data_IF_746260406594
#
_entry.id   IF_746260406594
#
_cell.length_a   1.000
_cell.length_b   1.000
_cell.length_c   1.000
_cell.angle_alpha   90.00
_cell.angle_beta   90.00
_cell.angle_gamma   90.00
#
_symmetry.space_group_name_H-M   'P 1'
#
loop_
_entity.id
_entity.type
_entity.pdbx_description
1 polymer ?
#
# COMPACT_ATOMS: atom_id res chain seq x y z
N UNK A 1 -10.62 12.03 8.34
CA UNK A 1 -10.27 11.79 9.41
C UNK A 1 -10.16 12.75 10.05
N UNK A 2 -9.34 14.05 9.49
CA UNK A 2 -8.91 15.80 9.88
C UNK A 2 -10.45 16.48 10.17
N UNK A 3 -11.46 16.12 9.69
CA UNK A 3 -12.63 17.23 10.23
C UNK A 3 -13.33 16.44 11.35
N UNK A 4 -12.84 15.33 12.33
CA UNK A 4 -13.33 14.98 13.82
C UNK A 4 -12.44 15.70 14.53
N UNK A 5 -11.08 16.43 13.89
CA UNK A 5 -10.15 17.27 15.20
C UNK A 5 -10.00 16.55 16.68
N UNK A 6 -10.07 15.42 16.88
CA UNK A 6 -9.12 14.86 17.79
C UNK A 6 -7.85 14.76 17.56
N UNK A 7 -6.95 14.74 18.86
CA UNK A 7 -5.14 14.33 18.56
C UNK A 7 -5.05 13.36 17.96
N UNK A 8 -5.71 12.66 18.17
CA UNK A 8 -6.18 10.72 17.05
C UNK A 8 -5.98 11.02 16.09
N UNK A 9 -6.75 11.49 15.37
CA UNK A 9 -7.28 11.71 14.11
C UNK A 9 -6.26 12.48 13.32
N UNK A 10 -5.86 13.41 13.73
CA UNK A 10 -4.76 14.20 13.42
C UNK A 10 -3.59 13.33 13.44
N UNK A 11 -3.18 13.05 14.13
CA UNK A 11 -1.68 12.43 13.99
C UNK A 11 -1.22 11.22 13.68
N UNK A 12 -3.16 10.15 13.52
CA UNK A 12 -3.24 9.46 12.65
C UNK A 12 -3.20 9.64 11.05
N UNK A 13 -3.68 10.94 10.58
CA UNK A 13 -3.92 11.38 9.10
C UNK A 13 -2.40 12.16 8.75
N UNK A 14 -1.52 12.18 9.99
CA UNK A 14 -0.29 12.94 9.45
C UNK A 14 0.39 11.73 9.33
N UNK A 15 0.48 10.89 10.35
CA UNK A 15 1.25 9.69 10.32
C UNK A 15 1.07 8.61 8.60
N UNK A 16 -0.06 8.78 8.67
CA UNK A 16 -0.48 8.31 6.95
C UNK A 16 0.09 9.05 5.98
N UNK A 17 -0.01 9.86 6.16
CA UNK A 17 0.15 11.05 4.75
C UNK A 17 1.63 10.70 4.46
N UNK A 18 2.50 10.46 5.88
CA UNK A 18 4.21 10.82 5.87
C UNK A 18 4.43 9.02 5.32
N UNK A 19 3.53 8.22 5.55
CA UNK A 19 4.33 6.70 5.54
C UNK A 19 3.71 6.62 4.17
N UNK A 20 2.59 6.46 3.69
CA UNK A 20 1.90 6.60 2.07
C UNK A 20 2.80 7.22 1.31
N UNK A 21 3.60 8.53 1.57
CA UNK A 21 4.39 9.07 0.61
C UNK A 21 5.11 8.59 0.55
N UNK A 22 5.87 7.70 1.49
CA UNK A 22 7.54 6.85 1.53
C UNK A 22 6.36 5.43 0.54
N UNK A 23 5.84 5.10 0.63
CA UNK A 23 5.28 3.53 -0.09
C UNK A 23 5.04 3.69 -1.34
N UNK A 24 4.35 5.16 -1.86
CA UNK A 24 3.94 5.27 -3.14
C UNK A 24 5.57 5.79 -4.11
N UNK A 25 6.38 6.21 -3.23
CA UNK A 25 7.38 7.20 -3.91
C UNK A 25 8.48 5.63 -4.31
N UNK A 26 8.55 5.02 -3.44
CA UNK A 26 8.89 3.64 -3.54
C UNK A 26 8.81 2.76 -4.54
N UNK A 27 7.33 2.45 -4.68
CA UNK A 27 6.58 1.59 -5.60
C UNK A 27 6.89 2.55 -7.35
N UNK A 28 6.61 3.75 -7.45
CA UNK A 28 7.25 4.59 -8.63
C UNK A 28 8.45 4.46 -9.00
N UNK A 29 9.28 4.39 -7.95
CA UNK A 29 10.76 4.10 -8.08
C UNK A 29 11.62 2.50 -8.86
N UNK A 30 10.74 1.57 -8.37
CA UNK A 30 10.65 0.13 -8.88
C UNK A 30 10.12 0.11 -10.23
N UNK A 31 8.36 0.23 -10.24
CA UNK A 31 8.55 0.87 -11.81
C UNK A 31 9.50 1.52 -12.68
N UNK A 32 9.76 2.17 -12.09
CA UNK A 32 10.47 3.01 -13.21
C UNK A 32 11.91 1.79 -13.29
N UNK A 33 12.35 1.44 -12.26
CA UNK A 33 13.43 0.60 -12.69
C UNK A 33 13.37 -0.66 -13.15
N UNK A 34 11.98 -1.53 -13.38
CA UNK A 34 11.76 -2.49 -14.30
C UNK A 34 11.49 -2.54 -15.70
N UNK A 35 10.64 -1.16 -15.65
CA UNK A 35 10.47 -0.22 -16.86
C UNK A 35 11.88 -0.11 -17.74
N UNK A 36 13.25 0.17 -17.18
CA UNK A 36 14.40 0.55 -17.78
C UNK A 36 15.17 -0.70 -18.44
N UNK A 37 15.00 -1.94 -17.60
CA UNK A 37 15.34 -3.38 -17.61
C UNK A 37 14.43 -4.23 -18.77
N UNK A 38 13.26 -3.81 -18.89
CA UNK A 38 12.08 -4.61 -19.74
C UNK A 38 12.17 -3.57 -21.11
N UNK A 39 11.99 -2.76 -20.99
CA UNK A 39 11.35 -1.51 -22.17
C UNK A 39 10.20 -1.83 -22.24
N UNK A 40 9.57 -2.31 -21.19
CA UNK A 40 7.87 -2.47 -21.48
C UNK A 40 7.23 -1.80 -20.88
N UNK A 41 5.83 -1.43 -20.98
CA UNK A 41 5.22 -0.62 -19.59
C UNK A 41 4.01 -2.19 -19.39
N UNK A 42 3.52 -2.78 -19.87
CA UNK A 42 2.73 -3.93 -19.98
C UNK A 42 3.20 -4.99 -18.84
N UNK A 43 2.28 -4.66 -17.39
CA UNK A 43 2.43 -6.15 -16.37
C UNK A 43 2.55 -7.28 -16.80
N UNK A 44 1.75 -7.97 -17.95
CA UNK A 44 1.72 -9.08 -18.30
C UNK A 44 2.85 -9.65 -18.95
N UNK A 45 3.73 -8.63 -19.37
CA UNK A 45 4.61 -9.50 -20.30
C UNK A 45 6.40 -9.35 -18.87
N UNK A 46 6.11 -8.31 -17.97
CA UNK A 46 6.60 -8.57 -16.63
C UNK A 46 7.27 -9.97 -15.71
N UNK A 47 6.34 -11.15 -15.94
CA UNK A 47 6.00 -12.29 -15.42
C UNK A 47 7.23 -13.19 -15.47
N UNK A 48 7.28 -13.41 -14.39
CA UNK A 48 8.37 -14.67 -14.00
C UNK A 48 9.89 -13.56 -13.50
N UNK A 49 9.73 -12.62 -13.48
CA UNK A 49 10.86 -11.53 -12.84
C UNK A 49 11.58 -11.63 -11.53
N UNK A 50 11.35 -12.75 -11.00
CA UNK A 50 11.76 -13.22 -9.42
C UNK A 50 12.82 -14.16 -10.20
N UNK A 51 13.14 -14.73 -10.81
CA UNK A 51 13.90 -15.59 -10.99
C UNK A 51 15.13 -14.98 -11.65
N UNK A 52 15.06 -13.59 -13.03
CA UNK A 52 15.84 -13.07 -13.38
C UNK A 52 16.38 -12.05 -12.50
N UNK A 53 15.92 -11.21 -11.77
CA UNK A 53 16.22 -10.19 -10.73
C UNK A 53 15.95 -10.66 -9.07
N UNK A 54 16.41 -11.47 -8.89
CA UNK A 54 15.59 -11.81 -7.11
C UNK A 54 15.66 -10.70 -6.10
N UNK A 55 16.69 -9.52 -6.18
CA UNK A 55 16.71 -8.42 -5.43
C UNK A 55 15.58 -7.60 -5.71
N UNK A 56 15.20 -7.00 -7.13
CA UNK A 56 14.37 -6.29 -7.40
C UNK A 56 12.98 -7.46 -6.99
N UNK A 57 12.63 -8.40 -7.11
CA UNK A 57 11.30 -8.92 -6.65
C UNK A 57 10.73 -8.94 -4.98
N UNK A 58 12.22 -8.70 -4.11
CA UNK A 58 12.32 -8.62 -2.79
C UNK A 58 12.05 -7.21 -2.72
N UNK A 59 12.26 -5.91 -3.50
CA UNK A 59 12.04 -4.94 -3.02
C UNK A 59 10.60 -4.49 -3.56
N UNK A 60 9.71 -5.24 -4.66
CA UNK A 60 8.81 -5.10 -5.14
C UNK A 60 7.74 -5.83 -4.06
N UNK A 61 8.16 -6.87 -3.56
CA UNK A 61 7.55 -7.73 -2.12
C UNK A 61 7.46 -6.68 -1.04
N UNK A 62 8.33 -6.09 -0.47
CA UNK A 62 8.74 -5.43 0.77
C UNK A 62 7.69 -4.35 0.09
N UNK A 63 7.72 -3.02 -0.85
CA UNK A 63 6.83 -2.30 -1.26
C UNK A 63 5.49 -2.73 -1.08
N UNK A 64 5.15 -3.89 -1.75
CA UNK A 64 3.55 -4.46 -1.75
C UNK A 64 2.92 -4.55 -0.42
N UNK A 65 3.83 -5.21 0.61
CA UNK A 65 3.32 -5.70 2.21
C UNK A 65 3.23 -4.15 3.07
N UNK A 66 4.15 -2.86 2.61
CA UNK A 66 4.14 -1.93 3.11
C UNK A 66 2.53 -1.07 2.71
N UNK A 67 2.07 -1.35 1.00
CA UNK A 67 1.32 -0.56 0.79
C UNK A 67 -0.09 -1.32 1.59
N UNK A 68 -0.17 -2.76 1.92
CA UNK A 68 -1.29 -3.53 2.43
C UNK A 68 -1.17 -3.15 3.95
N UNK A 69 -0.60 -1.96 4.16
CA UNK A 69 -0.64 -2.10 5.68
C UNK A 69 -0.60 -3.51 6.62
N UNK A 70 0.27 -4.24 6.55
CA UNK A 70 0.43 -5.59 7.09
C UNK A 70 1.45 -4.94 8.42
N UNK A 71 1.10 -5.89 9.59
CA UNK A 71 1.99 -6.05 11.09
C UNK A 71 3.39 -6.03 10.20
N UNK A 72 4.76 -5.56 10.89
CA UNK A 72 4.90 -4.04 11.21
C UNK A 72 4.79 -2.60 10.83
N UNK A 73 4.23 -2.47 10.25
CA UNK A 73 4.00 -1.24 9.47
C UNK A 73 3.68 0.22 9.84
N UNK A 74 4.52 1.04 9.10
CA UNK A 74 3.94 2.66 9.61
C UNK A 74 2.43 3.25 9.01
N UNK A 75 1.70 2.42 7.66
CA UNK A 75 0.74 2.43 7.22
C UNK A 75 -0.57 2.12 8.32
N UNK A 76 -0.24 0.68 8.73
CA UNK A 76 -0.99 0.40 9.84
C UNK A 76 -1.35 1.05 10.89
N UNK A 77 -0.01 1.90 11.59
CA UNK A 77 -0.17 2.13 12.76
C UNK A 77 -1.42 3.69 12.27
N UNK A 78 -1.37 4.09 11.10
CA UNK A 78 -1.47 5.48 10.95
C UNK A 78 -3.61 5.35 10.67
N UNK A 79 -3.78 4.06 9.79
CA UNK A 79 -4.78 3.32 9.39
C UNK A 79 -6.11 2.90 10.56
N UNK A 80 -5.40 2.42 11.51
CA UNK A 80 -5.98 1.97 13.07
C UNK A 80 -6.11 3.32 13.96
N UNK A 81 -5.23 4.30 13.87
CA UNK A 81 -5.57 5.06 14.83
C UNK A 81 -6.70 6.25 13.75
N UNK A 82 -6.45 6.28 12.54
CA UNK A 82 -8.46 6.56 11.82
C UNK A 82 -9.47 6.31 12.26
N UNK A 83 -9.18 4.98 12.22
CA UNK A 83 -10.36 4.13 12.36
C UNK A 83 -10.73 4.32 14.14
N UNK A 84 -9.96 4.39 15.02
CA UNK A 84 -10.07 4.41 16.35
C UNK A 84 -10.41 5.58 16.31
N UNK A 85 -10.62 6.40 15.88
CA UNK A 85 -11.37 8.18 16.01
C UNK A 85 -12.62 8.23 15.55
N UNK A 86 -12.55 7.06 14.40
CA UNK A 86 -14.07 7.16 13.61
C UNK A 86 -15.43 6.28 14.33
N UNK A 87 -14.83 5.62 14.71
CA UNK A 87 -15.74 4.84 15.28
C UNK A 87 -17.13 5.73 16.03
N UNK A 88 -16.93 6.72 16.75
CA UNK A 88 -18.46 7.38 17.26
C UNK A 88 -18.60 8.49 16.29
N UNK A 89 -18.36 8.40 15.05
CA UNK A 89 -18.26 9.71 14.12
C UNK A 89 -19.75 9.20 13.37
N UNK A 90 -19.61 7.89 12.15
CA UNK A 90 -20.57 7.34 11.71
C UNK A 90 -20.31 6.28 11.32
N UNK A 91 -21.07 5.00 11.34
CA UNK A 91 -21.33 4.06 11.00
C UNK A 91 -21.06 3.33 9.60
N UNK A 92 -21.22 4.05 8.79
CA UNK A 92 -21.30 4.47 6.85
C UNK A 92 -20.54 4.36 7.36
N UNK A 93 -18.88 5.60 7.35
CA UNK A 93 -18.04 6.10 6.68
C UNK A 93 -16.73 4.66 7.67
N UNK A 94 -17.50 4.18 9.01
CA UNK A 94 -16.46 2.91 9.54
C UNK A 94 -16.26 1.36 8.02
N UNK A 95 -18.13 1.62 7.90
CA UNK A 95 -17.90 0.31 7.18
C UNK A 95 -17.42 0.81 5.59
N UNK A 96 -17.54 1.64 4.86
CA UNK A 96 -16.92 2.18 3.71
C UNK A 96 -15.09 2.10 4.09
N UNK A 97 -14.81 2.87 4.98
CA UNK A 97 -13.08 2.32 5.30
C UNK A 97 -12.72 0.99 5.35
N UNK A 98 -13.81 0.45 6.09
CA UNK A 98 -13.05 -1.48 5.86
C UNK A 98 -13.24 -1.82 4.99
N UNK A 99 -14.12 -1.78 4.15
CA UNK A 99 -14.15 -2.17 2.36
C UNK A 99 -13.20 -1.78 1.74
N UNK A 100 -12.67 -0.19 1.53
CA UNK A 100 -11.55 0.45 1.35
C UNK A 100 -10.10 -0.38 1.40
N UNK A 101 -10.07 -0.58 2.58
CA UNK A 101 -8.58 -0.91 3.11
C UNK A 101 -8.57 -2.80 2.84
N UNK A 102 -9.85 -3.44 2.56
CA UNK A 102 -9.46 -4.55 1.91
C UNK A 102 -9.53 -4.65 0.41
N UNK A 103 -10.44 -3.81 -0.19
CA UNK A 103 -10.15 -3.59 -1.78
C UNK A 103 -8.88 -2.96 -2.03
N UNK A 104 -7.88 -2.03 -1.42
CA UNK A 104 -6.28 -2.38 -1.74
C UNK A 104 -5.80 -2.97 -1.25
N UNK A 105 -6.36 -4.13 -0.10
CA UNK A 105 -5.10 -4.97 0.35
C UNK A 105 -5.19 -6.69 -0.64
N UNK A 106 -6.30 -6.74 -1.42
CA UNK A 106 -6.37 -7.63 -2.45
C UNK A 106 -6.06 -6.87 -3.32
N UNK A 107 -6.47 -5.85 -4.11
CA UNK A 107 -5.51 -5.57 -5.55
C UNK A 107 -4.00 -5.47 -5.75
N UNK A 108 -3.75 -4.88 -4.43
CA UNK A 108 -1.94 -5.07 -4.07
C UNK A 108 -1.61 -6.52 -4.01
N UNK A 109 -2.26 -7.27 -3.90
CA UNK A 109 -1.71 -8.96 -3.66
C UNK A 109 -1.85 -9.38 -4.97
N UNK A 110 -3.04 -9.36 -5.72
CA UNK A 110 -3.34 -9.65 -6.80
C UNK A 110 -2.24 -9.15 -8.14
N UNK A 111 -1.57 -7.93 -7.96
CA UNK A 111 -0.53 -6.95 -8.89
C UNK A 111 0.56 -7.94 -8.57
N UNK A 112 1.19 -8.22 -6.62
CA UNK A 112 2.75 -8.83 -6.99
C UNK A 112 2.20 -10.32 -7.40
N UNK A 113 1.39 -11.08 -7.29
CA UNK A 113 0.66 -12.45 -7.69
C UNK A 113 0.82 -12.34 -9.59
N UNK A 114 0.29 -11.55 -9.52
CA UNK A 114 0.10 -11.98 -11.65
C UNK A 114 1.69 -11.26 -12.37
N UNK A 115 2.44 -10.49 -11.62
CA UNK A 115 3.20 -10.23 -12.14
C UNK A 115 4.76 -11.02 -11.74
N UNK A 116 5.13 -11.90 -10.55
CA UNK A 116 6.38 -12.57 -9.74
C UNK A 116 5.78 -13.71 -10.04
N UNK A 117 4.26 -14.45 -10.19
CA UNK A 117 4.41 -15.60 -10.50
C UNK A 117 3.94 -15.97 -11.98
N UNK A 118 4.20 -17.24 -12.08
CA UNK A 118 4.36 -17.40 -13.50
C UNK A 118 2.87 -18.67 -13.80
#
# INVERSE_FOLDING_TARGET
AALIQTPWSISGAMILMIAHGLTSSLLFCLANTNYERTHTRTLLLTRGLQFTLPLLATWWFMASLFNMALPPTINLLGELMIISASFNWATLTLIMTGLATLITATYSLYIFLSTQYN
#
